data_IF_087547215661
#
_entry.id   IF_087547215661
#
_cell.length_a   1.000
_cell.length_b   1.000
_cell.length_c   1.000
_cell.angle_alpha   90.00
_cell.angle_beta   90.00
_cell.angle_gamma   90.00
#
_symmetry.space_group_name_H-M   'P 1'
#
loop_
_entity.id
_entity.type
_entity.pdbx_description
1 polymer ?
#
# COMPACT_ATOMS: atom_id res chain seq x y z
N UNK A 1 27.67 -11.75 -28.92
CA UNK A 1 28.04 -11.20 -27.86
C UNK A 1 27.60 -9.80 -28.14
N UNK A 2 27.63 -9.27 -26.93
CA UNK A 2 27.13 -8.54 -27.09
C UNK A 2 28.74 -7.24 -26.27
N UNK A 3 28.71 -6.32 -27.17
CA UNK A 3 29.62 -5.29 -27.61
C UNK A 3 30.25 -4.52 -26.61
N UNK A 4 31.56 -4.70 -26.14
CA UNK A 4 31.92 -4.13 -24.83
C UNK A 4 31.58 -2.98 -24.35
N UNK A 5 30.98 -1.60 -25.12
CA UNK A 5 30.92 -0.77 -25.11
C UNK A 5 29.54 -0.28 -24.46
N UNK A 6 28.65 -1.32 -24.80
CA UNK A 6 26.87 -1.49 -24.35
C UNK A 6 26.76 -2.20 -23.06
N UNK A 7 28.46 -3.28 -22.68
CA UNK A 7 28.36 -3.44 -21.07
C UNK A 7 28.30 -2.63 -20.49
N UNK A 8 29.57 -1.67 -20.47
CA UNK A 8 30.55 -0.75 -20.16
C UNK A 8 28.67 0.31 -19.80
N UNK A 9 28.23 0.44 -20.90
CA UNK A 9 27.10 1.77 -20.78
C UNK A 9 25.92 1.12 -20.00
N UNK A 10 25.59 -0.42 -19.78
CA UNK A 10 24.79 -0.77 -19.02
C UNK A 10 25.02 -0.77 -17.59
N UNK A 11 26.29 -0.99 -17.05
CA UNK A 11 26.89 -1.18 -15.70
C UNK A 11 26.76 0.38 -15.55
N UNK A 12 27.27 1.09 -16.38
CA UNK A 12 27.00 2.71 -15.97
C UNK A 12 25.59 2.86 -15.57
N UNK A 13 24.68 2.61 -16.28
CA UNK A 13 23.22 3.18 -16.22
C UNK A 13 23.32 2.24 -14.68
N UNK A 14 23.05 1.25 -14.42
CA UNK A 14 23.16 0.42 -13.29
C UNK A 14 23.27 1.35 -11.90
N UNK A 15 24.42 1.99 -11.94
CA UNK A 15 25.31 2.71 -10.98
C UNK A 15 24.19 3.35 -10.76
N UNK A 16 23.97 4.74 -11.42
CA UNK A 16 23.18 5.56 -11.85
C UNK A 16 21.89 5.45 -10.84
N UNK A 17 21.23 4.97 -11.35
CA UNK A 17 19.58 4.01 -11.33
C UNK A 17 20.17 3.54 -9.12
N UNK A 18 21.12 3.22 -9.18
CA UNK A 18 21.29 2.77 -7.83
C UNK A 18 21.77 3.96 -6.93
N UNK A 19 22.22 4.72 -6.97
CA UNK A 19 22.69 5.82 -6.63
C UNK A 19 21.12 7.26 -6.47
N UNK A 20 20.51 7.18 -7.73
CA UNK A 20 19.68 8.17 -7.86
C UNK A 20 18.26 7.25 -6.55
N UNK A 21 18.56 5.68 -6.34
CA UNK A 21 17.74 5.40 -5.18
C UNK A 21 18.21 4.97 -4.18
N UNK A 22 19.55 5.78 -3.74
CA UNK A 22 20.00 5.62 -2.22
C UNK A 22 19.79 7.08 -2.16
N UNK A 23 19.41 8.22 -2.92
CA UNK A 23 19.27 9.58 -2.49
C UNK A 23 17.78 9.55 -2.54
N UNK A 24 16.86 9.30 -3.19
CA UNK A 24 15.28 9.18 -3.06
C UNK A 24 15.12 8.75 -1.36
N UNK A 25 15.70 7.09 -1.09
CA UNK A 25 15.55 7.12 0.29
C UNK A 25 16.02 8.10 0.92
N UNK A 26 17.00 8.58 0.50
CA UNK A 26 17.68 9.95 2.25
C UNK A 26 16.64 10.89 1.81
N UNK A 27 15.62 11.30 0.70
CA UNK A 27 15.08 12.30 0.41
C UNK A 27 13.52 11.98 1.55
N UNK A 28 13.39 11.01 1.59
CA UNK A 28 11.97 10.00 2.16
C UNK A 28 12.30 10.32 3.38
N UNK A 29 13.45 9.66 3.92
CA UNK A 29 13.57 9.38 5.62
C UNK A 29 14.03 10.86 5.82
N UNK A 30 14.91 11.87 5.48
CA UNK A 30 14.96 13.35 5.71
C UNK A 30 13.51 14.30 5.86
N UNK A 31 12.16 13.50 4.96
CA UNK A 31 10.90 14.29 4.88
C UNK A 31 10.16 13.87 6.30
N UNK A 32 10.37 12.31 6.49
CA UNK A 32 9.95 11.43 7.34
C UNK A 32 10.96 11.94 9.03
N UNK A 33 11.59 12.37 8.98
CA UNK A 33 12.64 13.17 10.03
C UNK A 33 11.60 14.47 10.45
N UNK A 34 11.72 15.18 9.30
CA UNK A 34 11.35 16.65 9.27
C UNK A 34 9.66 16.64 10.29
N UNK A 35 8.76 15.53 9.46
CA UNK A 35 7.44 15.39 9.82
C UNK A 35 7.74 14.71 11.56
N UNK A 36 8.41 14.03 11.88
CA UNK A 36 8.35 13.53 13.12
C UNK A 36 8.67 14.89 14.33
N UNK A 37 9.78 15.75 13.46
CA UNK A 37 9.96 16.32 14.44
C UNK A 37 8.98 17.91 14.83
N UNK A 38 7.92 17.29 13.94
CA UNK A 38 6.45 18.03 13.92
C UNK A 38 5.78 17.76 14.98
N UNK A 39 5.77 16.31 15.26
CA UNK A 39 4.56 15.49 15.86
C UNK A 39 5.16 14.87 16.82
N UNK A 40 5.67 15.45 18.28
CA UNK A 40 6.01 14.70 18.84
C UNK A 40 4.82 13.98 20.41
N UNK A 41 4.28 13.26 19.05
CA UNK A 41 3.20 12.29 19.83
C UNK A 41 3.67 10.40 19.25
N UNK A 42 4.53 10.12 19.87
CA UNK A 42 4.76 8.86 20.24
C UNK A 42 4.13 7.42 19.54
N UNK A 43 2.39 8.31 19.86
CA UNK A 43 1.74 7.54 19.92
C UNK A 43 0.84 7.78 19.06
N UNK A 44 -0.09 7.22 18.29
CA UNK A 44 -1.40 7.59 17.69
C UNK A 44 -2.64 6.13 18.07
N UNK A 45 -3.83 7.12 18.58
CA UNK A 45 -4.92 5.81 18.08
C UNK A 45 -5.14 5.45 16.94
N UNK A 46 -6.20 4.50 16.38
CA UNK A 46 -6.36 3.59 15.25
C UNK A 46 -7.29 4.95 14.84
N UNK A 47 -8.24 4.77 15.84
CA UNK A 47 -9.46 6.29 14.77
C UNK A 47 -8.91 7.30 14.45
N UNK A 48 -7.98 7.99 15.00
CA UNK A 48 -7.14 8.79 13.80
C UNK A 48 -6.30 8.62 12.93
N UNK A 49 -5.52 7.58 12.58
CA UNK A 49 -5.56 6.36 11.74
C UNK A 49 -6.19 6.37 10.35
N UNK A 50 -7.43 5.85 11.12
CA UNK A 50 -8.41 5.87 10.02
C UNK A 50 -9.26 7.12 9.41
N UNK A 51 -9.30 8.25 10.40
CA UNK A 51 -10.10 9.51 9.91
C UNK A 51 -8.47 10.50 8.72
N UNK A 52 -7.13 10.27 8.83
CA UNK A 52 -6.48 10.81 8.27
C UNK A 52 -6.67 9.67 6.83
N UNK A 53 -6.87 8.54 6.69
CA UNK A 53 -6.92 7.89 5.75
C UNK A 53 -8.38 7.97 5.12
N UNK A 54 -9.30 8.31 5.73
CA UNK A 54 -10.65 9.07 5.14
C UNK A 54 -10.16 10.47 4.52
N UNK A 55 -9.75 11.01 5.28
CA UNK A 55 -9.53 12.94 4.71
C UNK A 55 -9.24 12.57 3.35
N UNK A 56 -7.69 11.93 3.75
CA UNK A 56 -6.72 12.24 2.16
C UNK A 56 -6.98 11.30 1.26
N UNK A 57 -7.98 10.25 1.24
CA UNK A 57 -8.35 9.48 0.06
C UNK A 57 -9.81 10.54 -0.10
N UNK A 58 -10.87 10.85 0.67
CA UNK A 58 -11.41 11.74 0.19
C UNK A 58 -10.80 13.17 -1.24
N UNK A 59 -9.82 13.59 -0.62
CA UNK A 59 -9.33 14.48 -1.70
C UNK A 59 -8.83 14.04 -3.07
N UNK A 60 -7.88 12.98 -2.78
CA UNK A 60 -7.91 12.15 -3.95
C UNK A 60 -8.91 11.93 -4.88
N UNK A 61 -9.91 11.00 -4.44
CA UNK A 61 -11.46 11.01 -4.95
C UNK A 61 -11.48 12.35 -5.96
N UNK A 62 -11.76 13.45 -5.20
CA UNK A 62 -12.13 14.87 -5.66
C UNK A 62 -11.39 15.40 -6.92
N UNK A 63 -10.17 14.80 -6.28
CA UNK A 63 -9.00 15.51 -7.76
C UNK A 63 -9.03 15.03 -9.37
N UNK A 64 -9.73 13.35 -9.19
CA UNK A 64 -9.68 12.45 -9.57
C UNK A 64 -11.03 12.63 -10.67
N UNK A 65 -12.16 13.09 -9.91
CA UNK A 65 -13.25 12.62 -10.22
C UNK A 65 -14.05 11.31 -10.29
N UNK A 66 -13.59 10.54 -9.27
CA UNK A 66 -14.11 9.34 -9.00
C UNK A 66 -15.06 9.16 -7.99
N UNK A 67 -16.27 8.37 -8.24
CA UNK A 67 -16.92 8.59 -6.70
C UNK A 67 -17.13 7.03 -6.07
N UNK A 68 -16.13 7.02 -5.09
CA UNK A 68 -16.29 5.83 -4.29
C UNK A 68 -16.55 6.10 -3.11
N UNK A 69 -17.64 5.00 -2.61
CA UNK A 69 -17.96 5.35 -1.20
C UNK A 69 -17.14 4.30 -0.33
N UNK A 70 -16.30 4.53 1.09
CA UNK A 70 -15.66 4.57 2.04
C UNK A 70 -16.77 3.23 2.77
N UNK A 71 -16.64 2.15 3.35
CA UNK A 71 -16.94 2.14 4.25
C UNK A 71 -16.13 1.53 5.65
N UNK A 72 -16.06 2.12 6.50
CA UNK A 72 -15.44 1.52 7.68
C UNK A 72 -15.98 0.65 9.06
N UNK A 73 -15.95 -0.63 8.81
CA UNK A 73 -16.01 -1.70 10.12
C UNK A 73 -15.34 -1.68 11.06
N UNK A 74 -14.91 -0.67 11.62
CA UNK A 74 -13.44 -1.27 13.03
C UNK A 74 -14.20 -0.85 14.03
N UNK A 75 -14.18 -1.47 14.96
CA UNK A 75 -14.44 -2.26 16.84
C UNK A 75 -13.52 -1.67 17.27
N UNK A 76 -12.33 -2.23 17.62
CA UNK A 76 -11.43 -1.48 18.33
C UNK A 76 -10.68 -0.08 17.94
N UNK A 77 -10.16 0.57 19.18
CA UNK A 77 -9.38 1.83 19.18
C UNK A 77 -8.30 1.58 19.93
N UNK A 78 -7.33 1.12 19.53
CA UNK A 78 -5.90 1.10 20.01
C UNK A 78 -5.03 2.16 19.97
N UNK A 79 -3.84 2.11 20.77
CA UNK A 79 -3.14 2.80 20.32
C UNK A 79 -1.49 2.41 20.12
N UNK A 80 -0.91 3.23 18.90
CA UNK A 80 0.39 2.41 18.37
C UNK A 80 1.30 3.31 18.33
N UNK A 81 2.75 3.18 17.94
CA UNK A 81 3.91 3.42 17.69
C UNK A 81 4.32 3.55 15.99
N UNK A 82 3.08 2.56 16.18
CA UNK A 82 3.76 1.85 14.92
C UNK A 82 2.43 2.54 13.42
N UNK A 83 2.33 3.69 13.70
CA UNK A 83 0.89 4.39 13.16
C UNK A 83 1.54 4.50 11.64
N UNK A 84 2.61 4.79 11.03
CA UNK A 84 3.38 5.24 9.93
C UNK A 84 3.42 4.20 8.88
N UNK A 85 3.82 2.50 9.73
CA UNK A 85 3.56 1.94 8.55
C UNK A 85 2.25 0.86 8.60
N UNK A 86 1.36 1.17 9.64
CA UNK A 86 0.03 1.01 9.72
C UNK A 86 -1.19 1.63 8.70
N UNK A 87 -0.53 2.84 8.67
CA UNK A 87 -0.93 3.97 7.48
C UNK A 87 -0.54 3.71 6.60
N UNK A 88 0.71 2.81 5.94
CA UNK A 88 1.32 3.06 4.56
C UNK A 88 0.97 1.80 3.60
N UNK A 89 0.16 0.55 5.13
CA UNK A 89 -0.04 -0.27 4.62
C UNK A 89 -1.84 -0.30 4.37
N UNK A 90 -2.14 0.40 4.92
CA UNK A 90 -3.56 0.50 4.79
C UNK A 90 -4.03 1.21 3.62
N UNK A 91 -3.59 2.61 3.12
CA UNK A 91 -3.19 3.63 2.59
C UNK A 91 -2.53 3.13 1.09
N UNK A 92 -1.70 1.69 0.96
CA UNK A 92 -1.10 0.84 -0.58
C UNK A 92 -2.51 0.13 -0.81
N UNK A 93 -2.89 -0.48 0.22
CA UNK A 93 -4.14 -1.05 -0.43
C UNK A 93 -5.34 -0.47 -0.81
N UNK A 94 -5.70 0.69 0.10
CA UNK A 94 -6.82 1.57 -0.23
C UNK A 94 -6.54 1.92 -1.42
N UNK A 95 -5.09 2.62 -2.20
CA UNK A 95 -5.17 2.87 -3.71
C UNK A 95 -5.20 2.10 -4.13
N UNK A 96 -5.01 1.16 -4.21
CA UNK A 96 -4.67 -0.29 -5.21
C UNK A 96 -6.30 -0.39 -5.45
N UNK A 97 -7.56 -0.41 -4.30
CA UNK A 97 -8.58 -0.25 -4.48
C UNK A 97 -9.09 0.57 -5.70
N UNK A 98 -8.93 1.69 -5.35
CA UNK A 98 -9.35 3.48 -5.98
C UNK A 98 -8.74 3.02 -7.36
N UNK A 99 -7.76 2.63 -7.71
CA UNK A 99 -6.91 2.54 -9.06
C UNK A 99 -7.78 1.25 -9.79
N UNK A 100 -8.05 0.64 -9.35
CA UNK A 100 -9.05 -0.98 -10.03
C UNK A 100 -10.14 -0.25 -10.09
N UNK A 101 -10.95 0.78 -9.08
CA UNK A 101 -12.55 1.09 -9.98
C UNK A 101 -12.68 2.31 -10.82
N UNK A 102 -11.14 2.83 -10.74
CA UNK A 102 -11.03 4.05 -11.42
C UNK A 102 -10.89 3.05 -12.84
N UNK A 103 -10.20 2.41 -13.05
CA UNK A 103 -10.28 2.05 -14.65
C UNK A 103 -11.02 1.25 -15.03
N UNK A 104 -12.35 0.37 -14.31
CA UNK A 104 -13.21 -0.12 -14.66
C UNK A 104 -14.40 1.18 -14.75
N UNK A 105 -15.02 1.30 -14.26
CA UNK A 105 -16.01 1.84 -14.11
C UNK A 105 -16.26 3.46 -13.10
N UNK A 106 -15.55 3.73 -12.56
CA UNK A 106 -15.24 5.08 -11.82
C UNK A 106 -16.31 5.45 -10.53
N UNK A 107 -17.33 4.43 -10.49
CA UNK A 107 -18.01 4.16 -9.21
C UNK A 107 -18.18 3.29 -8.71
N UNK A 108 -18.07 2.94 -7.33
CA UNK A 108 -17.49 1.76 -6.13
C UNK A 108 -17.68 2.21 -4.91
N UNK A 109 -17.46 0.60 -4.32
CA UNK A 109 -17.00 0.81 -2.58
C UNK A 109 -16.13 0.28 -2.26
N UNK A 110 -15.09 0.92 -1.19
CA UNK A 110 -14.28 0.31 -0.52
C UNK A 110 -14.64 0.09 1.14
N UNK A 111 -14.35 -1.54 1.35
CA UNK A 111 -14.98 -1.28 2.88
C UNK A 111 -13.65 -1.62 3.61
N UNK A 112 -13.39 -1.07 4.59
CA UNK A 112 -12.14 -1.06 5.63
C UNK A 112 -12.63 -2.11 7.10
N UNK A 113 -11.93 -3.18 7.44
CA UNK A 113 -12.55 -3.47 8.32
C UNK A 113 -11.32 -3.96 9.41
N UNK A 114 -11.89 -3.99 10.47
CA UNK A 114 -10.96 -4.64 11.45
C UNK A 114 -11.44 -4.80 12.67
N UNK A 115 -10.78 -6.32 13.14
CA UNK A 115 -11.23 -7.15 13.98
C UNK A 115 -10.11 -7.67 14.76
N UNK A 116 -9.98 -7.44 16.34
CA UNK A 116 -9.06 -8.02 17.15
C UNK A 116 -9.64 -9.55 17.42
N UNK A 117 -9.10 -10.97 17.07
CA UNK A 117 -9.67 -12.08 17.17
C UNK A 117 -7.80 -12.90 17.09
N UNK A 118 -7.78 -13.70 18.21
CA UNK A 118 -6.62 -15.10 19.21
C UNK A 118 -5.55 -13.94 19.11
N UNK A 119 -5.87 -12.76 19.73
CA UNK A 119 -4.22 -11.97 20.17
C UNK A 119 -3.52 -11.33 18.49
N UNK A 120 -4.12 -11.04 17.75
CA UNK A 120 -4.23 -10.66 16.50
C UNK A 120 -5.26 -9.25 15.94
N UNK A 121 -4.47 -8.36 15.77
CA UNK A 121 -5.38 -7.55 14.65
C UNK A 121 -5.72 -7.84 13.08
N UNK A 122 -6.58 -8.22 12.77
CA UNK A 122 -7.30 -8.58 11.61
C UNK A 122 -8.05 -7.24 10.57
N UNK A 123 -7.16 -7.09 9.68
CA UNK A 123 -7.12 -5.88 8.89
C UNK A 123 -8.00 -6.12 7.10
N UNK A 124 -8.75 -6.08 6.96
CA UNK A 124 -9.73 -6.41 5.41
C UNK A 124 -9.79 -4.85 4.74
N UNK A 125 -9.08 -4.93 3.72
CA UNK A 125 -9.56 -3.81 2.74
C UNK A 125 -10.30 -4.78 1.63
N UNK A 126 -11.37 -4.65 0.91
CA UNK A 126 -12.28 -5.08 0.55
C UNK A 126 -12.57 -3.45 -0.74
N UNK A 127 -12.99 -4.05 -2.47
CA UNK A 127 -13.41 -3.67 -3.09
C UNK A 127 -14.19 -3.93 -4.20
N UNK A 128 -15.14 -3.66 -4.39
CA UNK A 128 -16.07 -4.29 -5.43
C UNK A 128 -15.83 -3.49 -7.00
N UNK A 129 -14.50 -4.05 -7.37
CA UNK A 129 -13.77 -3.32 -8.41
C UNK A 129 -13.76 -4.94 -9.38
N UNK A 130 -13.12 -4.72 -10.60
CA UNK A 130 -13.28 -5.86 -11.44
C UNK A 130 -12.54 -7.19 -11.21
N UNK A 131 -11.46 -7.22 -10.30
CA UNK A 131 -11.39 -8.26 -9.75
C UNK A 131 -9.53 -8.52 -10.16
N UNK A 132 -8.97 -9.26 -10.00
CA UNK A 132 -7.72 -9.86 -10.72
C UNK A 132 -7.40 -11.25 -11.12
N UNK A 133 -6.97 -10.91 -12.40
CA UNK A 133 -7.15 -12.56 -13.10
C UNK A 133 -6.01 -13.32 -12.40
N UNK A 134 -7.05 -14.60 -12.53
CA UNK A 134 -5.81 -15.89 -11.78
C UNK A 134 -4.77 -16.21 -11.79
N UNK A 135 -4.25 -15.64 -13.58
CA UNK A 135 -2.85 -14.90 -13.80
C UNK A 135 -1.72 -14.80 -13.37
N UNK A 136 -2.61 -13.31 -12.67
CA UNK A 136 -1.85 -12.23 -12.37
C UNK A 136 -1.53 -12.30 -11.11
N UNK A 137 -2.73 -12.93 -10.02
CA UNK A 137 -2.48 -13.57 -8.37
C UNK A 137 -1.03 -13.69 -7.88
N UNK A 138 -0.72 -14.86 -8.50
CA UNK A 138 0.61 -15.88 -7.78
C UNK A 138 2.09 -14.75 -8.22
N UNK A 139 1.49 -13.39 -8.87
CA UNK A 139 2.57 -12.67 -8.94
C UNK A 139 2.76 -11.04 -8.69
N UNK A 140 1.20 -10.64 -7.78
CA UNK A 140 1.35 -9.56 -7.19
C UNK A 140 1.97 -8.70 -6.15
N UNK A 141 2.51 -9.43 -5.71
CA UNK A 141 3.56 -9.52 -4.40
C UNK A 141 4.63 -9.39 -5.00
N UNK A 142 5.49 -9.60 -5.78
CA UNK A 142 6.29 -9.56 -6.34
C UNK A 142 7.14 -8.67 -6.99
N UNK A 143 8.05 -8.27 -6.49
CA UNK A 143 9.21 -6.52 -7.01
C UNK A 143 9.04 -6.16 -7.76
N UNK A 144 8.42 -5.29 -8.53
CA UNK A 144 8.54 -4.44 -9.73
C UNK A 144 7.45 -5.02 -10.46
N UNK A 145 6.43 -6.15 -10.03
CA UNK A 145 5.30 -6.79 -10.85
C UNK A 145 4.13 -5.52 -10.96
N UNK A 146 3.80 -5.52 -12.30
CA UNK A 146 2.86 -4.20 -11.97
C UNK A 146 1.72 -4.69 -13.31
N UNK A 147 0.55 -4.80 -13.37
CA UNK A 147 -0.40 -4.68 -14.47
C UNK A 147 -0.63 -3.52 -15.24
N UNK A 148 0.10 -2.23 -14.12
CA UNK A 148 -0.77 -1.13 -14.91
C UNK A 148 0.64 -0.22 -15.30
N UNK A 149 -0.11 0.39 -16.68
CA UNK A 149 0.58 0.65 -18.06
C UNK A 149 0.09 2.19 -18.18
N UNK A 150 0.94 3.38 -17.82
CA UNK A 150 0.67 4.40 -18.29
C UNK A 150 1.00 4.75 -20.02
N UNK A 151 -0.28 4.77 -20.77
CA UNK A 151 -0.27 4.71 -22.13
C UNK A 151 0.68 6.38 -22.59
N UNK A 152 0.29 6.80 -21.46
CA UNK A 152 0.93 8.27 -21.98
C UNK A 152 2.55 9.05 -22.00
N UNK A 153 2.97 8.15 -20.81
CA UNK A 153 4.67 8.44 -20.77
C UNK A 153 5.70 6.88 -20.92
N UNK A 154 4.67 5.88 -21.36
CA UNK A 154 5.28 4.21 -21.74
C UNK A 154 5.96 4.16 -20.54
N UNK A 155 5.94 4.58 -19.04
CA UNK A 155 6.25 4.13 -18.14
C UNK A 155 5.11 2.29 -17.36
N UNK A 156 5.73 2.11 -17.01
CA UNK A 156 4.96 0.76 -16.02
C UNK A 156 5.20 1.31 -14.58
N UNK A 157 4.01 1.60 -13.98
CA UNK A 157 4.11 2.09 -12.50
C UNK A 157 4.92 1.04 -12.08
N UNK A 158 6.15 1.37 -10.99
CA UNK A 158 6.89 0.67 -10.44
C UNK A 158 6.72 -0.63 -10.00
N UNK A 159 5.11 -1.10 -9.55
CA UNK A 159 5.17 -2.29 -8.86
C UNK A 159 6.01 -2.57 -7.51
N UNK A 160 6.08 -1.40 -6.53
CA UNK A 160 6.78 -1.50 -5.60
C UNK A 160 5.66 -1.47 -4.67
N UNK A 161 3.65 -0.92 -4.54
CA UNK A 161 3.18 -0.81 -3.62
C UNK A 161 3.13 -2.33 -2.52
N UNK A 162 2.61 -3.26 -3.11
CA UNK A 162 2.15 -4.30 -2.78
C UNK A 162 3.03 -5.22 -2.32
N UNK A 163 4.36 -4.97 -2.90
CA UNK A 163 5.27 -5.25 -2.20
C UNK A 163 6.25 -5.18 -1.08
N UNK A 164 6.11 -3.55 -1.11
CA UNK A 164 6.63 -2.97 -0.16
C UNK A 164 5.33 -3.14 1.17
N UNK A 165 4.20 -3.19 0.84
CA UNK A 165 3.02 -3.78 1.80
C UNK A 165 3.62 -4.92 2.34
N UNK A 166 4.03 -5.89 1.48
CA UNK A 166 3.90 -7.54 2.07
C UNK A 166 5.43 -7.27 2.95
N UNK A 167 6.35 -6.82 2.86
CA UNK A 167 7.41 -6.24 3.49
C UNK A 167 7.24 -5.62 4.46
N UNK A 168 6.17 -4.99 4.81
CA UNK A 168 6.28 -4.09 6.45
C UNK A 168 5.39 -5.00 6.82
N UNK A 169 4.50 -5.87 6.46
CA UNK A 169 3.33 -6.89 7.35
C UNK A 169 4.21 -8.17 7.84
N UNK A 170 5.18 -8.93 7.07
CA UNK A 170 6.03 -9.45 7.15
C UNK A 170 7.22 -9.80 8.06
N UNK A 171 7.89 -8.36 7.50
CA UNK A 171 9.36 -8.48 8.23
C UNK A 171 9.22 -7.22 9.65
N UNK A 172 8.16 -6.07 9.39
CA UNK A 172 8.12 -5.87 10.32
C UNK A 172 7.52 -6.09 11.53
N UNK A 173 6.00 -6.14 11.17
CA UNK A 173 4.91 -6.74 12.00
C UNK A 173 5.05 -8.05 12.51
N UNK A 174 5.77 -8.95 11.69
CA UNK A 174 5.46 -10.18 11.95
C UNK A 174 4.56 -10.50 11.88
N UNK A 175 3.33 -10.21 10.51
CA UNK A 175 2.22 -10.77 10.25
C UNK A 175 2.21 -11.29 8.76
N UNK A 176 0.80 -11.51 8.27
CA UNK A 176 0.73 -11.99 7.33
C UNK A 176 -0.35 -11.45 5.96
N UNK A 177 0.09 -11.79 5.36
CA UNK A 177 -1.15 -10.80 4.11
C UNK A 177 -1.65 -12.21 3.29
N UNK A 178 -2.60 -11.99 2.59
CA UNK A 178 -3.70 -12.86 2.12
C UNK A 178 -4.10 -11.82 1.02
N UNK A 179 -4.49 -12.65 -0.41
CA UNK A 179 -5.71 -11.81 -1.20
C UNK A 179 -6.65 -12.68 -2.20
N UNK A 180 -8.00 -12.22 -1.91
CA UNK A 180 -9.14 -13.29 -2.66
C UNK A 180 -9.69 -11.84 -3.57
N UNK A 181 -9.39 -12.82 -4.95
CA UNK A 181 -10.09 -12.12 -5.76
C UNK A 181 -10.55 -12.74 -6.92
N UNK A 182 -11.88 -12.50 -7.14
CA UNK A 182 -12.42 -13.21 -8.68
C UNK A 182 -12.83 -12.14 -9.76
N UNK A 183 -11.95 -12.37 -10.96
CA UNK A 183 -12.37 -11.41 -11.89
C UNK A 183 -13.64 -10.93 -12.01
N UNK A 184 -14.36 -10.05 -12.14
CA UNK A 184 -15.73 -9.12 -12.05
C UNK A 184 -16.54 -9.09 -10.71
N UNK A 185 -15.92 -9.49 -10.10
CA UNK A 185 -16.37 -9.85 -8.48
C UNK A 185 -15.20 -9.09 -7.03
N UNK A 186 -14.30 -8.16 -7.47
CA UNK A 186 -13.74 -7.55 -6.84
C UNK A 186 -12.40 -8.15 -6.07
N UNK A 187 -11.90 -7.40 -4.89
CA UNK A 187 -10.70 -7.78 -4.71
C UNK A 187 -10.69 -7.98 -3.29
N UNK A 188 -10.55 -8.30 -1.66
CA UNK A 188 -10.16 -8.38 -0.74
C UNK A 188 -8.88 -8.68 -0.63
N UNK A 189 -8.54 -8.07 0.63
CA UNK A 189 -6.83 -7.96 1.14
C UNK A 189 -7.29 -8.24 2.17
N UNK A 190 -6.29 -9.35 3.10
CA UNK A 190 -6.37 -9.67 4.67
C UNK A 190 -4.97 -9.49 4.87
N UNK A 191 -4.58 -8.84 5.92
CA UNK A 191 -3.74 -8.49 6.74
C UNK A 191 -3.64 -8.91 8.19
N UNK A 192 -3.38 -9.70 8.53
CA UNK A 192 -2.81 -10.56 10.03
C UNK A 192 -1.78 -9.66 10.59
N UNK A 193 -1.75 -9.08 11.58
CA UNK A 193 -1.18 -8.90 12.79
C UNK A 193 -0.56 -9.28 13.82
N UNK A 194 -0.02 -9.62 14.64
CA UNK A 194 0.15 -9.56 16.15
C UNK A 194 0.05 -8.24 16.84
N UNK A 195 -1.32 -8.74 17.86
CA UNK A 195 -1.36 -7.77 18.79
C UNK A 195 -0.30 -6.84 19.91
N UNK A 196 0.90 -7.97 19.83
CA UNK A 196 2.04 -7.21 20.40
C UNK A 196 3.31 -6.45 19.34
N UNK A 197 2.41 -6.68 18.36
CA UNK A 197 3.56 -5.88 17.26
C UNK A 197 2.95 -3.94 16.73
N UNK A 198 1.57 -3.90 17.53
CA UNK A 198 1.30 -2.87 17.16
C UNK A 198 0.78 -2.65 18.44
N UNK A 199 0.64 -3.23 19.09
CA UNK A 199 0.13 -2.64 20.77
C UNK A 199 1.36 -2.74 22.40
N UNK A 200 1.87 -1.83 22.35
CA UNK A 200 3.00 -2.38 23.57
C UNK A 200 1.86 -2.33 24.53
N UNK A 201 2.43 -3.84 25.90
CA UNK A 201 1.62 -4.01 27.16
C UNK A 201 1.97 -2.80 28.05
#
# INVERSE_FOLDING_TARGET
DVPDDMKHMSLSIARDVHEIKKDYIRIIQGIEEEISEEYDEKRMSFQDILKILEDTTYHMLEAKNVHIQLEFRCSDNFMTEEHYELMAVLKNLVNNAIEAIESDRKIGTICIEEHLRNGNYIFCVTDDGPGISPRHLPNIFKMGYSTKFDHKTGNIFRGVGLYGVKMTVEEQFKGTIEVRSEQGSGTAFTVVIPAASLVEE
#
